data_IF_733365042263
#
_entry.id   IF_733365042263
#
_cell.length_a   1.000
_cell.length_b   1.000
_cell.length_c   1.000
_cell.angle_alpha   90.00
_cell.angle_beta   90.00
_cell.angle_gamma   90.00
#
_symmetry.space_group_name_H-M   'P 1'
#
loop_
_entity.id
_entity.type
_entity.pdbx_description
1 polymer ?
#
# COMPACT_ATOMS: atom_id res chain seq x y z
N UNK A 1 -9.98 4.15 -5.19
CA UNK A 1 -10.16 4.15 -6.50
C UNK A 1 -8.41 4.17 -7.23
N UNK A 2 -7.93 4.83 -6.56
CA UNK A 2 -7.05 5.64 -7.20
C UNK A 2 -5.56 4.23 -6.58
N UNK A 3 -5.60 3.60 -5.25
CA UNK A 3 -4.68 3.29 -4.83
C UNK A 3 -4.47 1.51 -5.50
N UNK A 4 -5.81 1.17 -6.17
CA UNK A 4 -5.93 -0.04 -6.89
C UNK A 4 -5.24 -0.05 -8.38
N UNK A 5 -5.39 1.55 -8.70
CA UNK A 5 -4.84 1.84 -9.94
C UNK A 5 -3.49 1.75 -9.95
N UNK A 6 -2.67 2.10 -8.75
CA UNK A 6 -1.43 2.14 -8.75
C UNK A 6 -0.52 1.37 -8.79
N UNK A 7 -1.16 0.00 -7.91
CA UNK A 7 -1.31 -1.58 -7.34
C UNK A 7 -0.95 -2.35 -8.66
N UNK A 8 -1.94 -1.91 -9.54
CA UNK A 8 -1.76 -2.60 -10.89
C UNK A 8 -1.52 -1.66 -11.89
N UNK A 9 -0.54 -1.10 -11.51
CA UNK A 9 0.65 -0.55 -12.62
C UNK A 9 0.15 0.85 -13.56
N UNK A 10 -0.89 1.41 -13.15
CA UNK A 10 -1.30 2.44 -14.10
C UNK A 10 -0.08 3.60 -13.57
N UNK A 11 0.25 4.05 -14.81
CA UNK A 11 1.35 5.51 -14.83
C UNK A 11 0.87 6.69 -14.70
N UNK A 12 -1.07 6.67 -14.68
CA UNK A 12 -1.29 7.73 -14.42
C UNK A 12 -2.95 7.80 -13.80
N UNK A 13 -3.05 8.62 -12.58
CA UNK A 13 -4.37 8.51 -12.51
C UNK A 13 -5.51 9.27 -12.73
N UNK A 14 -6.18 9.01 -13.11
CA UNK A 14 -7.28 9.72 -13.98
C UNK A 14 -8.33 10.21 -12.79
N UNK A 15 -7.54 11.16 -11.98
CA UNK A 15 -8.93 11.72 -10.92
C UNK A 15 -10.00 12.34 -11.60
N UNK A 16 -10.84 11.49 -11.31
CA UNK A 16 -12.07 12.07 -11.44
C UNK A 16 -12.35 12.38 -12.63
N UNK A 17 -14.11 12.15 -13.72
CA UNK A 17 -14.60 12.34 -14.67
C UNK A 17 -15.42 13.73 -13.87
N UNK A 18 -15.32 14.11 -12.50
CA UNK A 18 -16.14 14.56 -11.62
C UNK A 18 -15.18 15.56 -10.76
N UNK A 19 -16.25 16.79 -10.73
CA UNK A 19 -15.54 17.69 -9.27
C UNK A 19 -15.79 17.25 -8.34
N UNK A 20 -14.89 17.41 -7.08
CA UNK A 20 -15.71 16.64 -5.58
C UNK A 20 -16.61 17.55 -5.09
N UNK A 21 -17.60 17.12 -4.88
CA UNK A 21 -19.07 17.91 -4.67
C UNK A 21 -18.96 18.33 -3.28
N UNK A 22 -17.80 18.19 -2.63
CA UNK A 22 -17.79 18.56 -0.69
C UNK A 22 -16.89 18.65 -0.42
N UNK A 23 -16.35 19.41 0.72
CA UNK A 23 -15.41 19.81 1.60
C UNK A 23 -14.22 18.53 1.86
N UNK A 24 -14.84 17.57 2.39
CA UNK A 24 -14.46 16.07 2.87
C UNK A 24 -14.11 15.38 1.49
N UNK A 25 -14.54 15.42 0.55
CA UNK A 25 -14.09 15.00 -0.90
C UNK A 25 -12.46 15.43 -1.18
N UNK A 26 -12.94 17.23 -1.42
CA UNK A 26 -11.45 17.89 -1.33
C UNK A 26 -10.33 17.55 -0.30
N UNK A 27 -11.02 17.31 0.17
CA UNK A 27 -9.59 17.29 1.64
C UNK A 27 -9.04 16.18 1.64
N UNK A 28 -9.92 14.85 1.27
CA UNK A 28 -9.44 13.68 0.62
C UNK A 28 -8.74 13.78 -0.12
N UNK A 29 -8.92 14.15 -1.44
CA UNK A 29 -8.32 14.52 -2.46
C UNK A 29 -6.73 14.95 -2.42
N UNK A 30 -6.88 16.36 -1.57
CA UNK A 30 -5.98 16.57 -1.42
C UNK A 30 -4.56 15.95 -0.73
N UNK A 31 -5.04 15.34 0.54
CA UNK A 31 -4.27 14.01 1.00
C UNK A 31 -3.69 13.10 0.24
N UNK A 32 -4.80 12.62 -0.56
CA UNK A 32 -4.13 11.65 -1.95
C UNK A 32 -3.09 11.73 -2.21
N UNK A 33 -3.55 13.08 -3.00
CA UNK A 33 -2.30 13.49 -4.34
C UNK A 33 -0.84 13.89 -3.09
N UNK A 34 -0.86 14.63 -1.85
CA UNK A 34 0.28 14.57 -1.42
C UNK A 34 0.93 13.26 -1.04
N UNK A 35 0.00 12.39 -0.72
CA UNK A 35 0.62 11.07 -0.53
C UNK A 35 1.27 10.23 -1.72
N UNK A 36 0.51 10.91 -2.84
CA UNK A 36 1.10 10.35 -4.17
C UNK A 36 2.20 11.18 -4.55
N UNK A 37 2.28 12.06 -4.28
CA UNK A 37 3.99 13.04 -4.46
C UNK A 37 4.88 12.70 -3.44
N UNK A 38 4.82 12.00 -2.70
CA UNK A 38 5.71 11.90 -1.90
C UNK A 38 6.12 10.13 -1.96
N UNK A 39 5.23 9.28 -2.43
CA UNK A 39 5.90 8.18 -3.00
C UNK A 39 5.79 7.66 -4.92
N UNK A 40 6.07 9.55 -5.26
CA UNK A 40 6.61 8.95 -6.59
C UNK A 40 7.96 8.72 -7.16
N UNK A 41 8.67 9.14 -6.48
CA UNK A 41 10.15 8.47 -6.75
C UNK A 41 9.95 6.89 -6.48
N UNK A 42 9.56 6.60 -5.41
CA UNK A 42 9.04 4.70 -5.35
C UNK A 42 8.61 4.31 -6.46
N UNK A 43 7.45 4.91 -6.87
CA UNK A 43 6.22 4.34 -7.81
C UNK A 43 6.66 4.37 -9.14
N UNK A 44 7.31 5.43 -9.70
CA UNK A 44 8.15 5.17 -10.83
C UNK A 44 9.28 5.36 -10.97
N UNK A 45 10.47 4.52 -10.02
CA UNK A 45 11.34 3.78 -9.98
C UNK A 45 11.81 2.32 -10.87
N UNK A 46 12.11 2.25 -11.94
CA UNK A 46 12.37 0.76 -12.76
C UNK A 46 12.70 0.07 -12.15
N UNK A 47 12.26 -0.46 -11.21
CA UNK A 47 12.78 -1.60 -10.81
C UNK A 47 11.77 -2.69 -10.54
N UNK A 48 12.10 -4.13 -10.16
CA UNK A 48 11.33 -5.19 -10.20
C UNK A 48 10.33 -4.96 -9.16
N UNK A 49 9.18 -5.06 -9.78
CA UNK A 49 7.32 -4.70 -8.98
C UNK A 49 6.72 -6.11 -8.88
N UNK A 50 6.23 -6.69 -8.40
CA UNK A 50 5.51 -7.56 -8.11
C UNK A 50 4.17 -7.53 -7.72
N UNK A 51 3.37 -7.87 -8.25
CA UNK A 51 1.78 -7.71 -8.24
C UNK A 51 1.06 -9.11 -7.73
N UNK A 52 0.53 -9.19 -6.59
CA UNK A 52 -0.35 -10.05 -6.24
C UNK A 52 -1.52 -9.79 -5.17
N UNK A 53 -2.46 -11.14 -4.80
CA UNK A 53 -3.67 -10.84 -3.88
C UNK A 53 -3.36 -11.44 -2.73
N UNK A 54 -3.99 -11.52 -1.70
CA UNK A 54 -4.04 -11.98 -0.33
C UNK A 54 -5.71 -12.30 0.19
N UNK A 55 -5.74 -12.62 1.11
CA UNK A 55 -6.79 -12.83 1.65
C UNK A 55 -8.09 -13.58 0.76
N UNK A 56 -8.11 -14.67 -0.49
CA UNK A 56 -8.62 -14.78 -1.04
C UNK A 56 -8.96 -14.21 -2.07
N UNK A 57 -8.29 -13.09 -2.74
CA UNK A 57 -8.29 -12.28 -3.69
C UNK A 57 -8.78 -10.82 -3.32
N UNK A 58 -8.66 -10.55 -2.02
CA UNK A 58 -9.58 -9.03 -1.35
C UNK A 58 -8.72 -8.08 -0.93
N UNK A 59 -7.67 -8.21 -0.73
CA UNK A 59 -6.40 -7.13 -0.28
C UNK A 59 -5.75 -7.34 -1.65
N UNK A 60 -5.09 -6.51 -2.66
CA UNK A 60 -4.48 -6.28 -3.54
C UNK A 60 -3.03 -5.44 -3.15
N UNK A 61 -1.85 -6.01 -3.70
CA UNK A 61 -0.85 -5.65 -2.94
C UNK A 61 0.20 -5.63 -4.57
N UNK A 62 1.11 -4.64 -4.26
CA UNK A 62 2.12 -4.57 -4.73
C UNK A 62 3.61 -4.27 -4.12
N UNK A 63 4.17 -4.95 -4.68
CA UNK A 63 5.56 -5.02 -4.00
C UNK A 63 6.87 -3.62 -4.88
N UNK A 64 7.67 -3.13 -4.03
CA UNK A 64 8.53 -2.40 -5.09
C UNK A 64 9.78 -2.84 -4.01
N UNK A 65 10.61 -3.22 -4.99
CA UNK A 65 11.90 -3.39 -4.12
C UNK A 65 13.24 -3.08 -4.33
N UNK A 66 13.40 -2.54 -2.93
CA UNK A 66 15.17 -1.34 -3.11
C UNK A 66 16.22 -2.18 -2.42
N UNK A 67 17.59 -1.53 -2.32
CA UNK A 67 18.78 -2.74 -2.15
C UNK A 67 18.53 -2.19 -0.16
N UNK A 68 18.49 -1.27 0.22
CA UNK A 68 17.94 -0.97 1.92
C UNK A 68 16.43 -0.99 1.98
N UNK A 69 15.55 -1.00 1.42
CA UNK A 69 14.27 -1.17 1.79
C UNK A 69 13.27 -1.74 0.97
N UNK A 70 11.90 -2.15 1.77
CA UNK A 70 10.88 -2.53 0.59
C UNK A 70 9.53 -1.95 0.82
N UNK A 71 9.09 -1.45 -0.12
CA UNK A 71 7.64 -0.70 0.26
C UNK A 71 6.41 -2.02 -0.30
N UNK A 72 5.53 -1.69 0.57
CA UNK A 72 4.28 -2.84 -0.01
C UNK A 72 3.19 -1.72 -0.10
N UNK A 73 2.66 -1.51 -1.11
CA UNK A 73 1.30 -0.63 -1.22
C UNK A 73 0.19 -1.89 -1.56
N UNK A 74 -1.15 -1.85 -0.51
CA UNK A 74 -2.01 -2.76 0.08
C UNK A 74 -3.28 -1.68 0.01
N UNK A 75 -4.72 -2.41 -0.49
CA UNK A 75 -5.64 -2.11 -0.81
C UNK A 75 -6.62 -2.91 -0.48
N UNK A 76 -7.67 -2.67 0.22
CA UNK A 76 -8.51 -3.57 0.40
C UNK A 76 -10.08 -3.54 -0.68
N UNK A 77 -10.39 -3.94 -1.51
CA UNK A 77 -11.12 -4.17 -2.58
C UNK A 77 -12.58 -4.23 -1.46
N UNK A 78 -12.62 -4.45 -0.98
CA UNK A 78 -13.93 -4.65 -0.48
C UNK A 78 -14.49 -3.77 0.71
N UNK A 79 -16.01 -3.37 0.77
CA UNK A 79 -16.84 -2.94 1.50
C UNK A 79 -16.89 -3.08 2.92
N UNK A 80 -16.35 -3.71 3.44
CA UNK A 80 -16.19 -4.56 4.88
C UNK A 80 -14.63 -4.83 5.65
N UNK A 81 -14.87 -5.09 6.77
CA UNK A 81 -13.29 -5.33 7.50
C UNK A 81 -12.70 -6.59 7.15
N UNK A 82 -11.26 -6.11 7.34
CA UNK A 82 -10.91 -7.79 6.59
C UNK A 82 -9.69 -7.70 7.33
N UNK A 83 -9.08 -8.92 8.32
CA UNK A 83 -7.93 -8.86 8.77
C UNK A 83 -6.96 -9.88 8.39
N UNK A 84 -5.93 -9.38 7.57
CA UNK A 84 -4.94 -9.89 6.62
C UNK A 84 -3.95 -10.32 6.76
N UNK A 85 -2.94 -11.37 6.39
CA UNK A 85 -1.48 -11.85 6.97
C UNK A 85 -0.74 -11.95 5.34
N UNK A 86 -0.14 -11.11 5.88
CA UNK A 86 1.20 -11.10 4.45
C UNK A 86 2.25 -11.72 4.89
N UNK A 87 3.12 -12.57 3.62
CA UNK A 87 4.08 -13.34 4.04
C UNK A 87 5.14 -12.92 2.98
N UNK A 88 6.17 -12.52 3.56
CA UNK A 88 7.17 -11.79 2.98
C UNK A 88 8.47 -12.63 2.98
N UNK A 89 8.39 -14.13 3.29
CA UNK A 89 9.36 -14.83 2.89
C UNK A 89 9.94 -15.07 1.35
N UNK A 90 9.37 -14.77 0.31
CA UNK A 90 9.59 -14.92 -0.68
C UNK A 90 10.16 -13.69 -1.42
N UNK A 91 10.42 -12.69 -0.49
CA UNK A 91 11.46 -11.61 -0.89
C UNK A 91 11.99 -11.58 0.35
N UNK A 92 13.08 -12.02 0.57
CA UNK A 92 14.24 -11.65 1.94
C UNK A 92 13.81 -12.27 3.27
N UNK A 93 14.43 -12.50 4.36
CA UNK A 93 14.29 -12.76 5.76
C UNK A 93 14.38 -11.41 6.40
N UNK A 94 13.31 -11.14 7.05
CA UNK A 94 13.19 -9.53 7.33
C UNK A 94 12.33 -9.92 9.18
N UNK A 95 12.96 -10.91 9.54
CA UNK A 95 12.24 -11.34 11.40
C UNK A 95 12.89 -10.33 11.99
N UNK A 96 12.02 -9.98 12.68
CA UNK A 96 11.91 -9.12 13.77
C UNK A 96 12.41 -7.80 13.07
N UNK A 97 12.62 -7.15 12.19
CA UNK A 97 12.57 -6.04 11.13
C UNK A 97 11.10 -5.20 11.79
N UNK A 98 11.29 -3.88 12.03
CA UNK A 98 10.40 -3.04 12.56
C UNK A 98 9.92 -2.84 10.92
N UNK A 99 8.43 -2.75 10.75
CA UNK A 99 7.77 -2.63 9.41
C UNK A 99 6.84 -0.88 9.83
N UNK A 100 7.23 0.22 9.25
CA UNK A 100 6.52 1.32 9.43
C UNK A 100 5.37 1.72 8.00
N UNK A 101 4.16 2.31 9.04
CA UNK A 101 3.11 2.13 8.02
C UNK A 101 3.40 4.03 7.53
N UNK A 102 3.37 3.52 6.18
CA UNK A 102 3.47 5.40 5.87
C UNK A 102 2.28 5.83 6.00
N UNK A 103 1.89 7.29 6.85
CA UNK A 103 1.05 8.33 6.76
C UNK A 103 0.17 7.86 7.71
N UNK A 104 -0.21 6.84 8.57
CA UNK A 104 -0.72 6.20 9.70
C UNK A 104 0.40 5.98 11.36
N UNK A 105 1.03 7.10 11.38
CA UNK A 105 1.87 6.99 12.21
C UNK A 105 2.00 5.98 13.30
N UNK A 106 2.82 5.08 12.48
CA UNK A 106 2.26 3.38 13.23
C UNK A 106 3.26 2.80 13.17
N UNK A 107 3.64 1.45 13.60
CA UNK A 107 4.58 0.71 13.08
C UNK A 107 4.21 -1.38 13.79
N UNK A 108 4.29 -1.65 13.08
CA UNK A 108 4.38 -3.20 13.43
C UNK A 108 5.84 -3.97 13.11
N UNK A 109 6.02 -4.91 13.93
CA UNK A 109 6.83 -5.85 13.89
C UNK A 109 6.88 -7.01 13.19
N UNK A 110 7.49 -8.02 12.17
CA UNK A 110 7.92 -8.83 11.19
C UNK A 110 7.81 -10.13 12.45
N UNK A 111 6.98 -11.00 12.51
CA UNK A 111 6.94 -12.49 13.33
C UNK A 111 7.11 -13.09 11.81
N UNK A 112 7.83 -14.00 11.71
CA UNK A 112 8.27 -15.30 11.12
C UNK A 112 8.30 -14.56 9.58
N UNK A 113 8.91 -13.53 9.31
CA UNK A 113 8.47 -13.41 8.13
C UNK A 113 6.99 -12.91 7.90
N UNK A 114 6.52 -12.44 8.51
CA UNK A 114 4.43 -12.21 8.64
C UNK A 114 4.24 -10.85 8.96
N UNK A 115 3.40 -10.47 8.54
CA UNK A 115 2.75 -8.95 8.88
C UNK A 115 1.09 -9.32 9.08
N UNK A 116 0.75 -8.92 9.77
CA UNK A 116 -0.79 -9.24 10.61
C UNK A 116 -1.23 -7.49 10.56
N UNK A 117 -2.50 -7.48 9.74
CA UNK A 117 -2.79 -5.99 9.83
C UNK A 117 -4.04 -5.69 9.96
N UNK A 118 -4.94 -5.14 10.21
CA UNK A 118 -6.35 -4.95 9.83
C UNK A 118 -7.20 -3.98 8.55
N UNK A 119 -7.61 -4.10 7.82
CA UNK A 119 -8.05 -3.23 6.76
C UNK A 119 -9.13 -2.95 7.06
N UNK A 120 -9.98 -1.18 7.50
CA UNK A 120 -11.08 -1.16 6.92
C UNK A 120 -11.88 -1.83 5.87
N UNK A 121 -12.88 -1.04 5.31
CA UNK A 121 -13.86 -0.79 4.04
C UNK A 121 -12.80 -0.31 3.54
N UNK A 122 -12.82 -0.65 2.17
CA UNK A 122 -11.66 0.09 0.90
C UNK A 122 -10.88 1.14 1.32
N UNK A 123 -9.76 0.57 2.71
CA UNK A 123 -8.68 1.25 3.41
C UNK A 123 -7.88 0.65 2.53
N UNK A 124 -6.19 1.36 2.30
CA UNK A 124 -5.31 1.47 2.22
C UNK A 124 -4.19 1.22 3.00
N UNK A 125 -2.93 0.57 3.05
CA UNK A 125 -2.17 0.70 3.75
C UNK A 125 -0.55 0.79 3.17
N UNK A 126 0.02 1.30 3.42
CA UNK A 126 1.48 1.34 2.61
C UNK A 126 2.56 0.96 3.74
N UNK A 127 3.36 -0.17 3.66
CA UNK A 127 4.66 -0.53 4.13
C UNK A 127 5.73 -0.20 4.16
N UNK A 128 6.67 0.08 4.60
CA UNK A 128 7.86 0.58 4.65
C UNK A 128 8.72 -0.07 5.10
N UNK A 129 9.65 -0.80 5.08
CA UNK A 129 10.44 -1.91 5.66
C UNK A 129 11.79 -2.02 5.66
N UNK A 130 12.51 -1.77 6.44
CA UNK A 130 14.08 -1.75 6.32
C UNK A 130 14.59 -3.00 6.06
N UNK A 131 15.87 -3.31 4.78
CA UNK A 131 16.44 -4.62 5.10
C UNK A 131 17.47 -4.81 5.85
#
# INVERSE_FOLDING_TARGET
MAYLSIINNATGLKFWPLVPCSRLLWDTAKQISEEINLLKEYLFTYKTSETFTIDDGKICVRILDFPDKMLAVTANRRGMLRNAIFDLSMFGAYENKKCKILFENRELILKNNKIADTFKPYERHIYLISK
#
